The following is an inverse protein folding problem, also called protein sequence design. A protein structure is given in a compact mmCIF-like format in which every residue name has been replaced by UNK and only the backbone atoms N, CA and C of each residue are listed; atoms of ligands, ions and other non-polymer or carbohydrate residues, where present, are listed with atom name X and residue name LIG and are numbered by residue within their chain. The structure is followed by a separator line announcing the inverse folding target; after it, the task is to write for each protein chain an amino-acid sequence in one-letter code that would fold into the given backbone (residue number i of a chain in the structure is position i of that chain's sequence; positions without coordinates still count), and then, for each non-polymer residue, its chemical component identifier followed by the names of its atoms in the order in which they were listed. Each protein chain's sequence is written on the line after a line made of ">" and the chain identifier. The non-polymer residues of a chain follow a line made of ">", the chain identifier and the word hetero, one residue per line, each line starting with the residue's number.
data_IF_927988672331
#
_entry.id   IF_927988672331
#
_cell.length_a   1.000
_cell.length_b   1.000
_cell.length_c   1.000
_cell.angle_alpha   90.00
_cell.angle_beta   90.00
_cell.angle_gamma   90.00
#
_symmetry.space_group_name_H-M   'P 1'
#
loop_
_entity.id
_entity.type
_entity.pdbx_description
1 polymer ?
#
# COMPACT_ATOMS: atom_id res chain seq x y z
N UNK A 1 16.33 8.57 -9.05
CA UNK A 1 17.01 7.72 -8.95
C UNK A 1 15.86 6.25 -8.54
N UNK A 2 15.55 5.27 -9.04
CA UNK A 2 14.69 4.69 -9.41
C UNK A 2 14.64 3.83 -7.66
N UNK A 3 13.79 3.65 -7.14
CA UNK A 3 13.54 3.04 -6.22
C UNK A 3 12.95 1.40 -6.26
N UNK A 4 13.61 0.51 -5.35
CA UNK A 4 13.14 -0.94 -5.59
C UNK A 4 12.77 -1.00 -4.64
N UNK A 5 11.33 -1.13 -4.22
CA UNK A 5 10.12 -1.00 -3.44
C UNK A 5 10.41 -3.44 -2.81
N UNK A 6 10.69 -3.78 -1.92
CA UNK A 6 11.01 -5.34 -1.47
C UNK A 6 9.49 -5.82 -1.14
N UNK A 7 8.56 -4.97 -0.24
CA UNK A 7 7.24 -5.59 -0.43
C UNK A 7 6.34 -4.92 -1.31
N UNK A 8 6.02 -6.13 -2.03
CA UNK A 8 5.12 -5.30 -2.88
C UNK A 8 3.74 -4.87 -2.45
N UNK A 9 3.05 -5.24 -1.25
CA UNK A 9 2.03 -4.51 -0.79
C UNK A 9 2.13 -3.28 -1.00
N UNK A 10 3.40 -2.49 0.13
CA UNK A 10 3.89 -1.40 0.66
C UNK A 10 4.06 -0.64 -1.15
N UNK A 11 4.89 -1.72 -1.79
CA UNK A 11 4.91 -0.81 -2.92
C UNK A 11 3.93 -0.02 -3.67
N UNK A 12 2.62 -1.08 -3.77
CA UNK A 12 1.27 -0.74 -4.22
C UNK A 12 0.21 0.61 -3.92
N UNK A 13 0.58 0.72 -2.70
CA UNK A 13 0.13 1.84 -2.04
C UNK A 13 1.24 2.75 -2.51
N UNK A 14 1.82 3.10 -2.29
CA UNK A 14 3.14 3.89 -2.82
C UNK A 14 2.93 4.49 -3.90
N UNK A 15 2.76 3.38 -4.87
CA UNK A 15 1.92 3.66 -6.44
C UNK A 15 0.80 4.53 -6.70
N UNK A 16 0.03 3.88 -5.71
CA UNK A 16 -1.73 4.56 -6.11
C UNK A 16 -1.26 6.35 -5.38
N UNK A 17 -0.90 6.37 -4.15
CA UNK A 17 -0.15 7.65 -3.52
C UNK A 17 -0.14 8.73 -4.73
N UNK A 18 1.09 8.02 -5.66
CA UNK A 18 1.70 8.90 -6.72
C UNK A 18 0.67 8.88 -7.70
N UNK A 19 -0.24 8.47 -7.79
CA UNK A 19 -1.43 8.06 -9.41
C UNK A 19 -2.42 9.35 -8.99
N UNK A 20 -2.80 9.45 -7.38
CA UNK A 20 -3.69 10.90 -6.74
C UNK A 20 -3.20 11.70 -6.73
N UNK A 21 -1.38 12.10 -6.65
CA UNK A 21 -1.01 13.11 -6.81
C UNK A 21 -0.38 13.44 -8.78
N UNK A 22 -1.16 12.71 -9.32
CA UNK A 22 -1.28 13.10 -10.49
C UNK A 22 0.06 12.49 -11.19
N UNK A 23 1.35 11.74 -10.85
CA UNK A 23 1.81 11.04 -11.31
C UNK A 23 1.16 9.71 -12.10
N UNK A 24 2.24 9.12 -13.49
CA UNK A 24 2.14 7.81 -14.16
C UNK A 24 0.76 8.08 -14.93
N UNK A 25 0.28 9.59 -15.32
CA UNK A 25 -0.73 9.53 -15.99
C UNK A 25 -0.81 8.73 -17.53
N UNK A 26 0.06 8.49 -18.19
CA UNK A 26 0.73 8.09 -19.41
C UNK A 26 0.70 6.39 -19.05
N UNK A 27 0.78 6.02 -18.27
CA UNK A 27 1.18 4.60 -17.64
C UNK A 27 0.24 3.86 -17.42
N UNK A 28 -0.88 5.05 -16.30
CA UNK A 28 -1.93 4.51 -16.07
C UNK A 28 -3.32 4.63 -17.17
N UNK A 29 -2.91 5.35 -18.29
CA UNK A 29 -3.90 5.23 -19.65
C UNK A 29 -3.03 3.35 -20.61
N UNK A 30 -2.52 3.80 -20.50
CA UNK A 30 -1.47 2.29 -20.65
C UNK A 30 -2.01 1.03 -20.33
N UNK A 31 -2.06 0.75 -19.10
CA UNK A 31 -2.29 -0.33 -18.16
C UNK A 31 -3.30 -0.73 -18.65
N UNK A 32 -4.70 -0.33 -18.85
CA UNK A 32 -5.85 -0.92 -19.41
C UNK A 32 -5.95 -1.19 -20.75
N UNK A 33 -4.87 -1.18 -21.33
CA UNK A 33 -4.29 -1.56 -22.82
C UNK A 33 -4.06 -3.43 -23.36
N UNK A 34 -4.86 -3.92 -24.07
CA UNK A 34 -4.89 -5.29 -24.13
C UNK A 34 -5.17 -6.43 -22.76
N UNK A 35 -6.33 -5.55 -21.78
CA UNK A 35 -6.23 -6.58 -20.81
C UNK A 35 -8.05 -7.14 -21.28
N UNK A 36 -8.57 -6.19 -22.95
CA UNK A 36 -9.71 -6.88 -23.14
C UNK A 36 -9.48 -8.30 -23.89
N UNK A 37 -8.08 -8.16 -24.43
CA UNK A 37 -7.56 -9.69 -24.66
C UNK A 37 -7.20 -10.79 -23.99
N UNK A 38 -7.32 -10.83 -22.63
CA UNK A 38 -7.25 -11.75 -21.77
C UNK A 38 -8.27 -13.11 -22.07
N UNK A 39 -7.34 -14.00 -21.95
CA UNK A 39 -8.63 -15.50 -22.92
C UNK A 39 -9.11 -15.46 -20.89
N UNK A 40 -10.45 -16.31 -21.45
CA UNK A 40 -11.30 -16.87 -20.40
C UNK A 40 -10.17 -18.03 -19.47
N UNK A 41 -10.42 -17.62 -18.27
CA UNK A 41 -10.05 -18.45 -17.19
C UNK A 41 -7.93 -17.80 -16.95
N UNK A 42 -7.85 -16.81 -17.77
CA UNK A 42 -6.57 -15.94 -17.25
C UNK A 42 -6.69 -15.13 -15.74
N UNK A 43 -5.97 -15.39 -15.27
CA UNK A 43 -5.69 -14.61 -13.94
C UNK A 43 -5.28 -13.07 -14.39
N UNK A 44 -6.67 -12.15 -14.18
CA UNK A 44 -6.46 -11.30 -14.34
C UNK A 44 -5.68 -9.96 -13.37
N UNK A 45 -5.71 -10.86 -11.64
CA UNK A 45 -4.63 -10.10 -10.80
C UNK A 45 -3.31 -10.09 -11.22
N UNK A 46 -2.94 -11.24 -11.71
CA UNK A 46 -1.33 -11.69 -11.98
C UNK A 46 -1.10 -10.75 -13.03
N UNK A 47 -2.13 -10.68 -13.94
CA UNK A 47 -1.56 -9.71 -15.48
C UNK A 47 -1.09 -8.28 -14.41
N UNK A 48 -1.78 -7.66 -14.24
CA UNK A 48 -2.18 -6.42 -13.21
C UNK A 48 -0.95 -6.11 -13.16
N UNK A 49 -0.84 -7.27 -11.83
CA UNK A 49 0.80 -7.54 -10.94
C UNK A 49 1.76 -7.29 -11.63
N UNK A 50 1.93 -8.01 -12.65
CA UNK A 50 3.20 -7.64 -13.33
C UNK A 50 3.74 -6.63 -14.27
N UNK A 51 2.41 -5.87 -14.90
CA UNK A 51 2.90 -4.40 -15.05
C UNK A 51 2.68 -3.68 -14.47
N UNK A 52 2.40 -3.48 -13.07
CA UNK A 52 2.37 -3.14 -12.37
C UNK A 52 4.38 -2.57 -11.66
N UNK A 53 4.60 -3.72 -11.91
CA UNK A 53 6.24 -4.42 -11.17
C UNK A 53 7.03 -3.56 -12.21
N UNK A 54 6.68 -3.35 -13.50
CA UNK A 54 7.42 -2.89 -14.50
C UNK A 54 7.67 -1.27 -14.47
N UNK A 55 6.20 -0.75 -13.49
CA UNK A 55 6.76 0.70 -13.39
C UNK A 55 7.84 1.43 -12.54
N UNK A 56 8.37 2.40 -12.92
CA UNK A 56 9.60 2.92 -12.55
C UNK A 56 9.50 4.26 -11.51
N UNK A 57 9.15 4.04 -10.29
CA UNK A 57 9.20 4.92 -9.12
C UNK A 57 10.77 5.84 -9.06
N UNK A 58 10.85 6.82 -9.27
CA UNK A 58 11.92 8.07 -9.01
C UNK A 58 11.84 8.30 -7.63
N UNK A 59 12.74 8.32 -7.18
CA UNK A 59 13.08 8.51 -5.65
C UNK A 59 13.08 9.77 -5.34
N UNK A 60 12.86 10.70 -6.92
CA UNK A 60 12.54 12.10 -6.39
C UNK A 60 11.35 12.49 -6.38
N UNK A 61 10.06 11.82 -6.24
CA UNK A 61 8.45 11.90 -6.10
C UNK A 61 8.13 11.39 -4.83
N UNK A 62 9.18 10.41 -4.15
CA UNK A 62 8.58 9.92 -3.10
C UNK A 62 8.60 10.92 -1.59
N UNK A 63 9.11 12.06 -1.84
CA UNK A 63 8.95 12.89 -0.92
C UNK A 63 7.56 13.35 -0.90
N UNK A 64 7.00 13.52 -1.96
CA UNK A 64 5.60 13.62 -1.99
C UNK A 64 4.30 12.80 -1.67
N UNK A 65 4.96 11.58 -1.44
CA UNK A 65 4.20 10.76 -0.41
C UNK A 65 4.23 11.17 1.25
N UNK A 66 2.74 11.41 1.34
CA UNK A 66 2.31 11.97 2.49
C UNK A 66 1.34 10.72 3.48
N UNK A 67 0.95 10.14 2.86
CA UNK A 67 -0.28 9.40 3.34
C UNK A 67 0.00 7.88 2.42
N UNK A 68 -0.34 7.22 3.35
CA UNK A 68 -0.44 5.54 2.37
C UNK A 68 -1.95 5.19 3.10
N UNK A 69 -3.22 4.61 1.83
CA UNK A 69 -3.61 3.73 2.75
C UNK A 69 -3.88 2.56 1.77
N UNK A 70 -3.70 1.20 2.85
CA UNK A 70 -3.43 -0.22 2.08
C UNK A 70 -5.02 -0.83 2.15
N UNK A 71 -6.08 -0.58 1.76
CA UNK A 71 -6.56 -1.54 1.92
C UNK A 71 -6.94 -2.59 0.70
N UNK A 72 -6.16 -3.14 0.23
CA UNK A 72 -6.23 -4.05 -0.88
C UNK A 72 -6.95 -4.34 -2.27
N UNK A 73 -8.26 -2.96 -2.28
CA UNK A 73 -8.73 -2.76 -2.92
C UNK A 73 -8.50 -1.09 -4.04
N UNK A 74 -7.47 -0.80 -3.74
CA UNK A 74 -6.76 0.36 -4.23
C UNK A 74 -6.93 0.42 -5.71
N UNK A 75 -7.71 1.72 -5.99
CA UNK A 75 -8.35 2.01 -7.19
C UNK A 75 -6.96 2.12 -8.42
N UNK A 76 -6.16 1.71 -7.96
CA UNK A 76 -5.06 1.08 -9.12
C UNK A 76 -5.69 -0.12 -9.94
N UNK A 77 -6.19 -0.88 -9.65
CA UNK A 77 -6.85 -2.39 -9.73
C UNK A 77 -8.58 -2.20 -10.26
N UNK A 78 -9.19 -1.39 -9.45
CA UNK A 78 -10.83 -0.66 -10.10
C UNK A 78 -10.53 0.30 -11.53
N UNK A 79 -9.44 0.99 -11.57
CA UNK A 79 -9.25 1.36 -13.12
C UNK A 79 -9.74 0.40 -14.32
N UNK A 80 -9.61 -0.71 -13.59
CA UNK A 80 -9.81 -2.18 -15.00
C UNK A 80 -10.74 -3.17 -14.84
N UNK A 81 -11.84 -3.00 -13.37
CA UNK A 81 -12.75 -3.40 -13.74
C UNK A 81 -13.85 -3.53 -14.60
N UNK A 82 -13.55 -3.47 -15.65
CA UNK A 82 -14.91 -3.18 -16.94
C UNK A 82 -16.64 -3.85 -16.77
N UNK A 83 -16.56 -4.33 -15.69
CA UNK A 83 -17.66 -4.79 -14.67
C UNK A 83 -16.96 -3.93 -13.18
N UNK A 84 -17.74 -3.11 -12.58
CA UNK A 84 -17.82 -2.68 -11.59
C UNK A 84 -18.51 -4.28 -10.21
N UNK A 85 -19.51 -4.43 -10.86
CA UNK A 85 -19.63 -5.94 -10.18
C UNK A 85 -18.43 -6.76 -10.29
N UNK A 86 -17.83 -7.34 -10.78
CA UNK A 86 -17.05 -7.99 -10.99
C UNK A 86 -15.98 -8.07 -9.63
N UNK A 87 -16.14 -7.02 -8.57
CA UNK A 87 -15.28 -7.42 -7.01
C UNK A 87 -14.03 -7.62 -6.86
N UNK A 88 -13.24 -7.14 -8.20
CA UNK A 88 -12.02 -7.74 -7.96
C UNK A 88 -11.39 -6.53 -7.37
N UNK A 89 -11.46 -7.14 -5.73
CA UNK A 89 -10.67 -5.83 -4.49
C UNK A 89 -9.96 -6.20 -4.25
N UNK A 90 -8.74 -7.00 -5.42
CA UNK A 90 -7.14 -7.35 -4.18
C UNK A 90 -7.27 -8.08 -2.90
N UNK A 91 -7.60 -8.32 -1.74
CA UNK A 91 -7.81 -8.21 -0.50
C UNK A 91 -7.57 -9.51 -0.09
N UNK A 92 -8.03 -10.11 -1.33
CA UNK A 92 -7.50 -12.16 -1.49
C UNK A 92 -6.33 -12.77 -1.92
N UNK A 93 -5.96 -11.45 -2.13
CA UNK A 93 -4.44 -12.02 -2.94
C UNK A 93 -3.10 -12.17 -1.91
N UNK A 94 -2.80 -13.23 -1.53
CA UNK A 94 -1.93 -13.38 -0.78
C UNK A 94 -0.18 -12.51 -0.85
N UNK A 95 0.05 -12.46 -2.01
CA UNK A 95 0.85 -11.72 -3.11
C UNK A 95 1.12 -9.97 -2.47
N UNK A 96 -0.28 -9.51 -2.02
CA UNK A 96 -0.43 -7.88 -1.77
C UNK A 96 -0.30 -7.91 -0.19
N UNK A 97 -0.21 -8.66 0.55
CA UNK A 97 -0.06 -9.21 2.26
C UNK A 97 1.04 -8.32 2.29
N UNK A 98 1.25 -6.93 2.66
CA UNK A 98 2.48 -6.08 3.45
C UNK A 98 2.79 -7.25 4.51
N UNK A 99 4.00 -7.63 4.31
CA UNK A 99 4.50 -8.77 5.25
C UNK A 99 6.27 -7.68 6.02
N UNK A 100 6.56 -6.51 5.15
CA UNK A 100 7.64 -5.74 5.57
C UNK A 100 6.88 -4.31 5.45
N UNK A 101 7.64 -3.77 6.68
CA UNK A 101 7.38 -2.22 7.10
C UNK A 101 8.30 -1.82 6.72
N UNK A 102 10.30 -2.10 6.18
CA UNK A 102 11.11 -2.10 6.07
C UNK A 102 11.26 -0.64 4.38
N UNK A 103 10.73 -0.98 3.88
CA UNK A 103 10.63 -0.09 2.60
C UNK A 103 9.95 1.46 3.24
N UNK A 104 9.34 1.64 4.24
CA UNK A 104 8.85 2.89 4.36
C UNK A 104 9.97 3.76 4.84
N UNK A 105 11.48 3.62 4.86
CA UNK A 105 12.48 4.19 4.63
C UNK A 105 12.78 4.86 3.66
N UNK A 106 12.01 4.84 2.74
CA UNK A 106 12.25 5.49 1.33
C UNK A 106 11.09 6.93 1.38
N UNK A 107 10.04 7.17 2.59
CA UNK A 107 8.89 8.01 2.38
C UNK A 107 9.32 8.52 3.29
N UNK A 108 10.28 9.50 3.68
CA UNK A 108 10.51 10.57 4.59
C UNK A 108 9.55 11.62 5.19
N UNK A 109 8.26 12.00 4.29
CA UNK A 109 7.70 12.76 4.17
C UNK A 109 6.16 11.66 5.11
N UNK A 110 6.01 10.49 5.36
CA UNK A 110 4.65 9.96 5.33
C UNK A 110 4.45 10.28 6.89
N UNK A 111 2.95 11.08 6.98
CA UNK A 111 2.47 11.48 7.70
C UNK A 111 1.60 10.38 8.46
N UNK A 112 0.34 9.82 7.43
CA UNK A 112 -0.37 8.78 8.12
C UNK A 112 -0.27 7.45 6.96
N UNK A 113 0.05 6.56 7.99
CA UNK A 113 -0.37 4.92 7.58
C UNK A 113 -1.66 4.39 7.88
N UNK A 114 -2.35 3.83 7.07
CA UNK A 114 -3.18 3.28 6.88
C UNK A 114 -3.56 1.71 6.45
N UNK A 115 -3.79 0.62 7.36
CA UNK A 115 -3.45 -0.91 6.45
C UNK A 115 -4.90 -1.62 7.11
N UNK A 116 -5.76 -1.56 5.88
CA UNK A 116 -7.14 -2.10 6.68
C UNK A 116 -7.35 -3.60 6.16
N UNK A 117 -6.63 -4.33 4.97
CA UNK A 117 -6.93 -5.95 4.80
C UNK A 117 -5.26 -5.21 4.53
N UNK A 118 -4.61 -7.21 4.47
CA UNK A 118 -3.79 -7.52 4.05
C UNK A 118 -2.50 -7.43 5.07
N UNK A 119 -2.50 -7.06 6.35
CA UNK A 119 -1.46 -7.03 6.76
C UNK A 119 -0.97 -8.57 7.60
N UNK A 120 0.29 -8.58 7.83
CA UNK A 120 0.75 -9.91 8.00
C UNK A 120 0.75 -10.20 9.84
N UNK A 121 0.12 -11.31 9.91
CA UNK A 121 -0.02 -10.83 11.54
C UNK A 121 1.10 -10.78 12.60
N UNK A 122 2.21 -11.56 11.85
CA UNK A 122 3.62 -11.35 12.24
C UNK A 122 4.56 -10.33 11.95
N UNK A 123 3.73 -9.35 11.40
CA UNK A 123 4.23 -8.12 10.90
C UNK A 123 5.33 -7.53 11.77
N UNK A 124 6.60 -6.78 11.43
CA UNK A 124 7.88 -5.84 12.49
C UNK A 124 6.93 -4.82 12.17
N UNK A 125 6.64 -4.25 13.75
CA UNK A 125 6.19 -2.63 13.26
C UNK A 125 6.91 -1.55 14.20
N UNK A 126 8.72 -2.19 13.99
CA UNK A 126 9.45 -1.59 14.67
C UNK A 126 9.82 -0.45 13.49
N UNK A 127 10.03 -0.66 11.80
CA UNK A 127 10.09 0.66 11.42
C UNK A 127 9.18 1.82 11.69
N UNK A 128 7.97 1.51 11.89
CA UNK A 128 7.48 2.78 12.40
C UNK A 128 7.80 3.65 13.26
N UNK A 129 8.55 3.03 14.23
CA UNK A 129 8.81 4.30 15.16
C UNK A 129 10.22 5.07 14.95
N UNK A 130 10.75 4.41 13.42
CA UNK A 130 12.18 5.09 12.64
C UNK A 130 11.51 6.21 11.46
N UNK A 131 9.94 6.17 11.53
CA UNK A 131 8.97 7.14 10.48
C UNK A 131 9.87 8.64 11.32
N UNK A 132 9.98 9.64 10.57
CA UNK A 132 10.49 11.34 11.40
C UNK A 132 8.73 11.80 11.51
N UNK A 133 8.51 11.65 10.27
CA UNK A 133 7.37 12.50 9.65
C UNK A 133 5.53 12.16 10.50
N UNK A 134 5.74 10.70 10.59
CA UNK A 134 4.83 9.64 10.88
C UNK A 134 4.01 10.41 12.09
N UNK A 135 2.80 10.79 12.32
CA UNK A 135 1.49 10.92 13.16
C UNK A 135 0.51 10.31 13.36
N UNK A 136 -0.01 9.36 12.17
CA UNK A 136 -0.92 8.64 12.02
C UNK A 136 -0.74 7.09 11.90
N UNK A 137 -1.15 6.49 12.75
CA UNK A 137 -1.07 4.69 12.41
C UNK A 137 -2.38 4.20 12.50
N UNK A 138 -2.54 3.09 11.36
CA UNK A 138 -4.03 2.58 11.97
C UNK A 138 -3.78 1.43 10.82
N UNK A 139 -4.01 0.37 12.21
CA UNK A 139 -3.70 -1.10 11.73
C UNK A 139 -4.84 -2.14 12.15
N UNK A 140 -5.20 -3.05 11.54
CA UNK A 140 -5.93 -4.06 11.71
C UNK A 140 -5.31 -5.32 12.10
N UNK A 141 -4.86 -5.45 13.71
CA UNK A 141 -4.37 -6.43 14.08
C UNK A 141 -4.98 -7.26 14.85
N UNK A 142 -4.98 -8.14 14.55
CA UNK A 142 -5.78 -9.73 15.14
C UNK A 142 -5.29 -9.91 16.40
N UNK A 143 -5.27 -9.94 17.57
CA UNK A 143 -4.93 -10.27 18.77
C UNK A 143 -3.17 -9.80 18.79
N UNK A 144 -2.57 -9.02 19.04
CA UNK A 144 -0.89 -8.02 18.75
C UNK A 144 -0.44 -8.67 19.87
N UNK A 145 0.60 -9.12 19.13
CA UNK A 145 2.00 -9.98 20.19
C UNK A 145 2.43 -9.02 20.95
N UNK A 146 3.35 -9.05 21.87
CA UNK A 146 3.78 -8.30 22.57
C UNK A 146 4.40 -7.55 22.44
N UNK A 147 5.54 -7.40 21.64
CA UNK A 147 6.43 -6.91 21.24
C UNK A 147 5.68 -6.18 20.01
N UNK A 148 4.53 -6.22 19.52
CA UNK A 148 3.73 -4.86 18.85
C UNK A 148 3.34 -4.48 19.16
N UNK A 149 2.57 -4.95 20.68
CA UNK A 149 1.98 -3.61 21.60
C UNK A 149 3.06 -2.54 22.27
N UNK A 150 4.38 -3.24 22.28
CA UNK A 150 5.41 -2.34 22.88
C UNK A 150 6.02 -1.41 21.87
N UNK A 151 5.72 -1.73 20.70
CA UNK A 151 5.51 -0.77 19.50
C UNK A 151 4.51 0.49 19.61
N UNK A 152 3.72 0.07 19.53
CA UNK A 152 2.00 0.85 19.33
C UNK A 152 2.34 1.73 20.46
N UNK A 153 2.25 1.21 22.15
CA UNK A 153 2.69 2.06 22.83
C UNK A 153 3.79 3.24 22.87
N UNK A 154 5.18 2.58 22.18
CA UNK A 154 6.49 4.05 21.79
C UNK A 154 5.61 4.61 21.27
N UNK A 155 4.95 4.57 19.88
CA UNK A 155 3.96 5.34 19.12
C UNK A 155 3.60 6.15 19.67
N UNK A 156 2.72 5.83 20.63
CA UNK A 156 1.61 6.67 21.47
C UNK A 156 2.69 8.16 22.21
N UNK A 157 3.55 7.59 23.03
CA UNK A 157 4.64 8.24 23.82
C UNK A 157 5.22 8.93 23.19
N UNK A 158 5.42 8.60 21.73
CA UNK A 158 5.94 10.19 20.61
C UNK A 158 4.86 10.58 19.98
N UNK A 159 3.33 10.55 20.52
CA UNK A 159 2.77 11.67 20.17
C UNK A 159 1.66 11.22 18.99
N UNK A 160 1.75 10.08 18.17
CA UNK A 160 1.61 9.46 17.20
C UNK A 160 0.21 8.82 17.47
N UNK A 161 -0.91 9.18 17.01
CA UNK A 161 -2.13 9.03 17.24
C UNK A 161 -2.04 7.19 16.02
N UNK A 162 -2.99 6.33 17.45
CA UNK A 162 -2.85 4.88 16.97
C UNK A 162 -4.20 4.24 16.79
N UNK A 163 -4.95 3.57 15.85
CA UNK A 163 -5.98 3.22 15.97
C UNK A 163 -6.38 2.18 15.17
N UNK A 164 -7.61 1.44 15.19
CA UNK A 164 -7.88 0.62 14.27
C UNK A 164 -8.24 0.99 12.56
N UNK A 165 -8.04 0.50 11.69
CA UNK A 165 -7.99 0.71 10.14
C UNK A 165 -9.02 1.31 10.14
N UNK A 166 -10.03 0.71 10.12
CA UNK A 166 -11.69 1.53 10.40
C UNK A 166 -11.44 3.23 10.82
N UNK A 167 -11.32 3.48 11.33
CA UNK A 167 -11.28 4.82 12.16
C UNK A 167 -10.47 6.03 11.01
N UNK A 168 -9.25 5.34 10.02
CA UNK A 168 -9.29 6.48 8.67
C UNK A 168 -9.89 7.11 8.00
N UNK A 169 -9.46 8.13 7.91
CA UNK A 169 -10.59 9.32 6.84
C UNK A 169 -11.82 9.85 7.65
N UNK A 170 -11.56 10.00 8.58
CA UNK A 170 -13.00 10.69 9.79
C UNK A 170 -12.41 12.09 10.13
#
# INVERSE_FOLDING_TARGET
>A
MNVDFEDIGVRLGVLEALLDAGHFEGERESLGEGLDDLEPGEDFGSVVSARLKTWTIDSTKLDEVTELDIDGGNEVYALHASDPDAGWSGCDRAEFVVASLGDLRHLPNLASLSIVALLAPDIDLAPLVAAPALKKVFLDLHEPTHEQRVVLETLVRQGVEVGPASLFGR
#
